data_IF_716995710057
#
_entry.id   IF_716995710057
#
_cell.length_a   1.000
_cell.length_b   1.000
_cell.length_c   1.000
_cell.angle_alpha   90.00
_cell.angle_beta   90.00
_cell.angle_gamma   90.00
#
_symmetry.space_group_name_H-M   'P 1'
#
loop_
_entity.id
_entity.type
_entity.pdbx_description
1 polymer ?
#
# COMPACT_ATOMS: atom_id res chain seq x y z
N UNK A 1 21.20 12.51 -6.51
CA UNK A 1 20.55 13.83 -6.30
C UNK A 1 18.96 14.02 -7.16
N UNK A 2 18.99 13.58 -8.53
CA UNK A 2 17.88 13.86 -9.31
C UNK A 2 16.78 13.08 -9.49
N UNK A 3 16.65 11.86 -8.39
CA UNK A 3 15.40 10.90 -8.21
C UNK A 3 14.84 11.62 -7.31
N UNK A 4 14.84 12.15 -5.92
CA UNK A 4 14.35 12.93 -4.91
C UNK A 4 13.58 14.13 -5.77
N UNK A 5 14.44 14.50 -6.43
CA UNK A 5 13.93 15.91 -6.94
C UNK A 5 12.63 15.78 -8.23
N UNK A 6 12.62 13.98 -8.86
CA UNK A 6 11.95 14.03 -9.85
C UNK A 6 10.46 13.70 -9.21
N UNK A 7 10.55 12.77 -7.79
CA UNK A 7 9.20 12.40 -6.77
C UNK A 7 8.44 13.59 -6.42
N UNK A 8 9.43 14.42 -6.08
CA UNK A 8 8.68 15.75 -5.60
C UNK A 8 7.94 16.60 -6.56
N UNK A 9 8.28 16.83 -7.70
CA UNK A 9 7.60 16.81 -8.68
C UNK A 9 6.09 16.41 -9.00
N UNK A 10 6.49 15.16 -8.87
CA UNK A 10 5.57 14.19 -9.64
C UNK A 10 4.45 14.38 -8.39
N UNK A 11 4.37 14.38 -7.01
CA UNK A 11 3.79 14.33 -6.05
C UNK A 11 3.45 15.86 -5.96
N UNK A 12 3.75 16.83 -6.36
CA UNK A 12 2.88 18.41 -6.29
C UNK A 12 1.87 18.49 -7.90
N UNK A 13 2.57 17.53 -8.99
CA UNK A 13 1.86 17.35 -10.27
C UNK A 13 0.43 16.93 -9.90
N UNK A 14 0.74 15.60 -8.35
CA UNK A 14 -0.87 14.93 -8.38
C UNK A 14 -1.71 15.97 -7.50
N UNK A 15 -1.03 17.13 -6.66
CA UNK A 15 -1.59 17.89 -5.74
C UNK A 15 -1.42 17.09 -4.54
N UNK A 16 -0.36 15.83 -4.34
CA UNK A 16 0.15 15.63 -3.17
C UNK A 16 0.93 16.70 -2.03
N UNK A 17 0.32 16.73 -1.05
CA UNK A 17 1.74 17.49 -0.24
C UNK A 17 2.71 16.26 0.08
N UNK A 18 3.97 16.96 -0.13
CA UNK A 18 5.30 16.24 0.36
C UNK A 18 5.88 17.05 1.93
N UNK A 19 5.27 17.90 2.35
CA UNK A 19 5.52 18.05 4.03
C UNK A 19 5.54 17.09 4.95
N UNK A 20 6.39 17.02 5.69
CA UNK A 20 6.99 15.64 6.44
C UNK A 20 7.71 14.52 5.73
N UNK A 21 7.86 14.44 4.57
CA UNK A 21 8.55 13.12 3.14
C UNK A 21 10.26 13.68 3.18
N UNK A 22 10.39 12.67 3.81
CA UNK A 22 11.96 12.09 3.94
C UNK A 22 11.71 11.35 2.88
N UNK A 23 12.07 10.95 1.46
CA UNK A 23 13.08 10.06 0.92
C UNK A 23 14.24 9.78 0.73
N UNK A 24 15.14 8.83 1.27
CA UNK A 24 16.23 8.47 0.84
C UNK A 24 16.81 7.90 -0.12
N UNK A 25 15.56 6.89 -0.67
CA UNK A 25 15.74 6.19 -1.97
C UNK A 25 14.18 5.97 -2.30
N UNK A 26 14.78 5.09 -3.22
CA UNK A 26 13.07 4.78 -4.30
C UNK A 26 12.66 3.66 -3.76
N UNK A 27 13.81 2.57 -3.05
CA UNK A 27 13.25 1.09 -2.74
C UNK A 27 12.79 0.80 -1.71
N UNK A 28 12.62 1.84 -0.60
CA UNK A 28 12.42 1.86 0.44
C UNK A 28 13.12 1.01 1.74
N UNK A 29 14.52 0.75 1.19
CA UNK A 29 15.68 0.09 2.24
C UNK A 29 16.27 0.95 3.03
N UNK A 30 16.18 1.82 3.30
CA UNK A 30 16.56 3.30 4.11
C UNK A 30 15.63 2.76 5.37
N UNK A 31 16.46 2.96 6.20
CA UNK A 31 15.48 3.31 7.65
C UNK A 31 14.80 4.71 8.04
N UNK A 32 15.62 5.43 7.57
CA UNK A 32 15.49 6.98 7.38
C UNK A 32 14.68 7.64 6.32
N UNK A 33 14.21 6.80 5.47
CA UNK A 33 13.08 6.91 4.68
C UNK A 33 11.42 7.67 5.75
N UNK A 34 10.69 8.21 5.50
CA UNK A 34 9.53 8.79 6.60
C UNK A 34 8.53 9.15 5.42
N UNK A 35 7.28 8.51 5.08
CA UNK A 35 6.16 8.95 5.10
C UNK A 35 4.61 8.55 6.00
N UNK A 36 3.58 9.69 5.83
CA UNK A 36 2.76 9.28 6.50
C UNK A 36 1.61 8.10 6.15
N UNK A 37 0.42 7.33 6.52
CA UNK A 37 -0.39 6.65 6.05
C UNK A 37 -1.39 7.79 5.65
N UNK A 38 -1.78 8.88 5.71
CA UNK A 38 -2.49 9.83 5.06
C UNK A 38 -1.72 10.27 3.56
N UNK A 39 -0.86 10.25 4.01
CA UNK A 39 0.15 10.97 2.67
C UNK A 39 0.22 9.83 1.53
N UNK A 40 0.26 8.12 2.05
CA UNK A 40 -0.25 6.98 1.26
C UNK A 40 -1.17 6.71 0.38
N UNK A 41 -1.98 7.16 1.02
CA UNK A 41 -3.01 6.91 0.85
C UNK A 41 -3.27 7.86 0.09
N UNK A 42 -3.37 9.24 0.52
CA UNK A 42 -3.65 10.39 -0.92
C UNK A 42 -2.70 10.30 -2.07
N UNK A 43 -1.22 9.58 -2.29
CA UNK A 43 -0.71 9.47 -3.41
C UNK A 43 -2.14 8.46 -4.24
N UNK A 44 -2.19 7.38 -3.54
CA UNK A 44 -3.00 6.25 -4.02
C UNK A 44 -4.26 6.79 -4.86
N UNK A 45 -5.25 7.79 -3.91
CA UNK A 45 -6.18 8.12 -4.62
C UNK A 45 -5.85 8.72 -5.83
N UNK A 46 -5.04 9.61 -5.52
CA UNK A 46 -4.55 10.86 -6.88
C UNK A 46 -4.04 10.28 -7.67
N UNK A 47 -3.50 9.22 -8.07
CA UNK A 47 -3.19 8.43 -8.87
C UNK A 47 -4.48 7.57 -9.69
N UNK A 48 -5.32 7.57 -8.80
CA UNK A 48 -6.65 6.91 -9.54
C UNK A 48 -7.62 7.94 -9.83
N UNK A 49 -7.46 8.65 -9.33
CA UNK A 49 -8.43 9.90 -9.60
C UNK A 49 -7.91 10.40 -10.94
N UNK A 50 -6.63 10.97 -11.57
CA UNK A 50 -5.92 10.81 -12.75
C UNK A 50 -6.31 10.10 -13.68
N UNK A 51 -6.97 9.28 -13.60
CA UNK A 51 -8.07 8.51 -14.69
C UNK A 51 -6.90 7.91 -15.52
N UNK A 52 -7.41 7.31 -16.97
CA UNK A 52 -6.38 7.08 -18.21
C UNK A 52 -5.49 5.93 -17.83
N UNK A 53 -5.02 6.05 -19.67
CA UNK A 53 -3.85 4.66 -19.16
C UNK A 53 -2.84 4.59 -18.73
N UNK A 54 -2.44 5.68 -17.98
CA UNK A 54 -1.60 5.54 -16.71
C UNK A 54 -1.68 4.99 -15.21
N UNK A 55 -3.34 5.28 -15.18
CA UNK A 55 -3.92 4.51 -14.02
C UNK A 55 -4.17 3.31 -13.77
N UNK A 56 -4.44 3.00 -15.01
CA UNK A 56 -5.36 1.60 -15.26
C UNK A 56 -3.59 0.95 -15.14
N UNK A 57 -2.30 1.17 -16.04
CA UNK A 57 -1.44 0.72 -15.60
C UNK A 57 -0.95 0.25 -14.41
N UNK A 58 -0.29 1.61 -13.83
CA UNK A 58 -0.35 1.95 -12.11
C UNK A 58 -1.10 0.43 -11.40
N UNK A 59 -2.06 0.76 -11.31
CA UNK A 59 -3.39 -0.15 -10.48
C UNK A 59 -3.13 -1.62 -11.08
N UNK A 60 -2.98 -2.14 -12.51
CA UNK A 60 -2.64 -3.38 -12.94
C UNK A 60 -1.25 -4.07 -12.35
N UNK A 61 -0.26 -2.88 -11.87
CA UNK A 61 1.10 -3.09 -11.11
C UNK A 61 1.24 -4.22 -9.46
N UNK A 62 0.07 -3.22 -9.29
CA UNK A 62 -0.01 -3.97 -7.88
C UNK A 62 -0.32 -5.32 -7.78
N UNK A 63 0.42 -6.08 -6.68
CA UNK A 63 -0.02 -7.43 -6.44
C UNK A 63 -1.79 -7.58 -6.26
N UNK A 64 -2.03 -8.89 -6.86
CA UNK A 64 -3.60 -9.17 -6.64
C UNK A 64 -3.94 -10.13 -5.58
N UNK A 65 -4.16 -9.75 -4.36
CA UNK A 65 -4.41 -10.91 -3.28
C UNK A 65 -5.07 -12.55 -3.95
N UNK A 66 -4.49 -13.15 -3.40
CA UNK A 66 -4.89 -14.73 -3.55
C UNK A 66 -4.42 -15.34 -5.08
N UNK A 67 -3.36 -14.07 -6.03
CA UNK A 67 -3.31 -14.31 -7.00
C UNK A 67 -1.98 -13.95 -7.87
N UNK A 68 -1.47 -12.87 -7.56
CA UNK A 68 -0.07 -12.56 -7.90
C UNK A 68 0.96 -11.72 -6.93
N UNK A 69 2.22 -12.26 -7.02
CA UNK A 69 3.55 -11.50 -6.71
C UNK A 69 3.23 -11.80 -5.03
N UNK A 70 3.30 -10.61 -4.49
CA UNK A 70 3.64 -10.68 -2.56
C UNK A 70 2.50 -11.08 -2.40
N UNK A 71 1.18 -11.33 -2.97
CA UNK A 71 -0.43 -11.43 -1.90
C UNK A 71 -0.69 -12.59 -2.64
N UNK A 72 0.08 -13.58 -3.69
CA UNK A 72 -0.62 -15.01 -4.03
C UNK A 72 -1.20 -15.95 -3.07
N UNK A 73 0.02 -16.00 -1.81
CA UNK A 73 -0.48 -16.39 -0.74
C UNK A 73 -1.45 -16.13 0.29
N UNK A 74 -1.46 -14.84 0.00
CA UNK A 74 -2.12 -13.70 0.86
C UNK A 74 -4.28 -14.05 0.94
N UNK A 75 -5.27 -14.03 1.76
CA UNK A 75 -6.28 -13.96 1.62
C UNK A 75 -6.87 -15.17 0.78
N UNK A 76 -6.24 -16.29 0.47
CA UNK A 76 -6.77 -17.35 -0.03
C UNK A 76 -8.02 -17.77 0.51
N UNK A 77 -9.02 -18.51 -0.02
CA UNK A 77 -10.35 -18.85 0.01
C UNK A 77 -11.21 -17.69 1.22
N UNK A 78 -10.75 -16.78 1.13
CA UNK A 78 -12.07 -15.88 1.65
C UNK A 78 -12.74 -14.77 0.54
N UNK A 79 -13.37 -14.10 1.39
CA UNK A 79 -14.45 -13.38 0.32
C UNK A 79 -13.37 -11.99 -0.54
N UNK A 80 -12.19 -12.05 0.21
CA UNK A 80 -11.38 -10.44 -0.84
C UNK A 80 -10.05 -11.36 -1.67
N UNK A 81 -10.08 -12.32 -1.65
CA UNK A 81 -9.39 -12.84 -2.66
C UNK A 81 -9.69 -12.66 -4.19
N UNK A 82 -9.29 -12.17 -4.73
CA UNK A 82 -9.13 -11.15 -6.42
C UNK A 82 -9.46 -9.99 -5.84
N UNK A 83 -9.62 -9.37 -4.98
CA UNK A 83 -10.49 -7.94 -4.11
C UNK A 83 -9.81 -6.92 -3.94
N UNK A 84 -8.64 -7.27 -3.52
CA UNK A 84 -7.34 -6.32 -3.34
C UNK A 84 -6.17 -6.15 -4.08
N UNK A 85 -6.04 -5.13 -4.66
CA UNK A 85 -4.79 -4.61 -5.00
C UNK A 85 -3.62 -3.75 -3.86
N UNK A 86 -2.76 -4.81 -3.95
CA UNK A 86 -1.79 -3.90 -2.88
C UNK A 86 -0.12 -3.79 -3.22
N UNK A 87 0.38 -2.91 -2.51
CA UNK A 87 2.17 -3.43 -2.33
C UNK A 87 2.31 -3.55 -1.19
N UNK A 88 3.35 -4.81 -0.62
CA UNK A 88 3.77 -5.02 0.32
C UNK A 88 4.86 -4.19 0.45
N UNK A 89 5.65 -3.52 1.91
CA UNK A 89 6.67 -3.46 2.15
C UNK A 89 7.00 -4.05 3.61
N UNK A 90 8.24 -4.24 3.46
CA UNK A 90 9.41 -5.40 4.62
C UNK A 90 10.87 -4.75 5.32
N UNK A 91 10.89 -4.50 6.03
CA UNK A 91 12.11 -4.31 6.41
C UNK A 91 12.09 -5.06 8.07
N UNK A 92 13.73 -5.28 8.46
CA UNK A 92 13.29 -5.48 9.73
C UNK A 92 12.71 -4.66 10.55
N UNK A 93 11.99 -4.84 11.84
CA UNK A 93 11.85 -3.99 12.54
C UNK A 93 9.87 -3.03 11.53
N UNK A 94 9.85 -3.26 10.56
CA UNK A 94 8.44 -2.31 9.72
C UNK A 94 7.68 -3.55 8.99
N UNK A 95 6.61 -3.36 9.04
CA UNK A 95 5.95 -4.05 7.80
C UNK A 95 4.72 -3.55 7.51
N UNK A 96 4.21 -3.05 6.51
CA UNK A 96 3.14 -2.43 5.71
C UNK A 96 2.11 -2.92 4.74
N UNK A 97 1.37 -2.37 4.50
CA UNK A 97 0.55 -2.95 2.87
C UNK A 97 -0.21 -1.75 3.00
N UNK A 98 -0.30 -1.24 1.32
CA UNK A 98 -1.28 -0.19 1.10
C UNK A 98 -1.67 -0.45 -0.88
N UNK A 99 -2.52 -0.29 -0.80
CA UNK A 99 -3.48 -0.55 -2.25
C UNK A 99 -5.01 0.23 -1.91
N UNK A 100 -5.67 -0.79 -2.72
CA UNK A 100 -7.28 -0.34 -2.68
C UNK A 100 -7.56 -2.02 -2.83
N UNK A 101 -8.80 -1.98 -1.96
CA UNK A 101 -9.90 -2.81 -1.53
C UNK A 101 -10.95 -2.41 -2.10
N UNK A 102 -11.91 -3.20 -2.99
CA UNK A 102 -13.28 -3.30 -3.96
C UNK A 102 -13.81 -3.89 -2.68
N UNK A 103 -14.61 -3.64 -1.94
CA UNK A 103 -16.15 -4.49 -1.30
C UNK A 103 -17.05 -5.24 -1.88
N UNK A 104 -17.56 -6.18 -1.41
CA UNK A 104 -18.30 -7.35 -2.35
C UNK A 104 -19.49 -6.48 -3.10
N UNK A 105 -20.07 -5.26 -2.52
CA UNK A 105 -20.90 -4.43 -3.24
C UNK A 105 -20.32 -3.17 -4.58
N UNK A 106 -19.10 -3.39 -4.64
CA UNK A 106 -17.98 -3.10 -5.80
C UNK A 106 -17.39 -1.79 -5.62
N UNK A 107 -17.89 -0.95 -3.99
CA UNK A 107 -17.33 0.12 -4.05
C UNK A 107 -15.31 0.12 -3.71
N UNK A 108 -14.85 0.78 -4.05
CA UNK A 108 -13.48 0.99 -3.98
C UNK A 108 -12.89 2.02 -2.48
N UNK A 109 -11.85 1.33 -1.58
CA UNK A 109 -11.20 1.88 -0.92
C UNK A 109 -9.96 2.06 -0.89
N UNK A 110 -9.56 3.04 -0.51
CA UNK A 110 -7.79 3.42 -0.89
C UNK A 110 -7.72 3.33 0.95
N UNK A 111 -6.13 2.24 0.98
CA UNK A 111 -5.79 2.14 2.44
C UNK A 111 -4.51 2.16 2.25
N UNK A 112 -3.58 2.20 3.61
CA UNK A 112 -2.21 2.59 3.85
C UNK A 112 -2.02 2.08 5.20
N UNK A 113 -1.78 0.88 5.93
CA UNK A 113 -1.00 0.28 6.46
C UNK A 113 0.22 0.31 6.90
N UNK A 114 0.85 1.31 7.63
CA UNK A 114 2.16 1.24 8.08
C UNK A 114 2.65 0.71 9.44
N UNK A 115 2.91 -0.25 9.89
CA UNK A 115 3.86 -0.88 11.25
C UNK A 115 4.95 -0.77 11.33
N UNK A 116 5.54 -0.06 12.14
CA UNK A 116 7.00 0.26 12.90
C UNK A 116 7.09 -0.75 14.34
N UNK A 117 7.58 -1.55 14.80
CA UNK A 117 8.04 -2.64 15.74
C UNK A 117 9.52 -2.77 15.91
N UNK A 118 9.77 -3.21 17.66
CA UNK A 118 10.88 -3.65 17.40
C UNK A 118 11.53 -4.75 16.49
N UNK A 119 12.78 -4.59 16.24
CA UNK A 119 13.15 -5.96 14.96
C UNK A 119 13.38 -7.28 15.70
N UNK A 120 12.31 -7.81 16.02
CA UNK A 120 12.25 -9.21 16.62
C UNK A 120 11.91 -10.41 15.18
N UNK A 121 12.91 -11.22 15.12
CA UNK A 121 12.24 -12.05 14.41
C UNK A 121 10.46 -13.06 14.22
N UNK A 122 10.20 -13.20 12.92
CA UNK A 122 9.15 -13.75 13.11
C UNK A 122 7.91 -12.65 13.61
N UNK A 123 7.73 -11.85 14.01
CA UNK A 123 6.91 -10.82 14.31
C UNK A 123 6.06 -10.64 13.26
N UNK A 124 6.35 -10.28 12.01
CA UNK A 124 5.97 -9.75 10.88
C UNK A 124 4.92 -10.85 10.10
N UNK A 125 5.35 -12.24 10.11
CA UNK A 125 4.67 -13.06 9.53
C UNK A 125 3.88 -13.49 10.58
N UNK A 126 3.49 -13.59 11.92
CA UNK A 126 3.05 -14.28 12.95
C UNK A 126 2.37 -13.29 13.71
N UNK A 127 1.75 -12.19 13.15
CA UNK A 127 1.36 -11.06 14.37
C UNK A 127 1.15 -9.66 12.87
N UNK A 128 2.28 -8.93 12.57
CA UNK A 128 1.89 -7.49 11.50
C UNK A 128 0.92 -7.96 10.74
N UNK A 129 1.54 -9.25 9.29
CA UNK A 129 0.81 -9.86 8.06
C UNK A 129 -1.14 -10.76 8.43
N UNK A 130 -1.02 -11.26 9.69
CA UNK A 130 -2.05 -11.22 10.11
C UNK A 130 -3.14 -10.18 10.22
N UNK A 131 -2.32 -9.46 11.22
CA UNK A 131 -3.57 -7.93 11.53
C UNK A 131 -3.85 -6.98 10.25
N UNK A 132 -2.73 -7.12 9.28
CA UNK A 132 -2.91 -6.24 8.00
C UNK A 132 -4.12 -7.22 7.05
N UNK A 133 -3.95 -7.85 6.87
CA UNK A 133 -5.38 -9.22 6.59
C UNK A 133 -6.78 -9.37 7.16
N UNK A 134 -6.59 -9.09 8.30
CA UNK A 134 -8.09 -8.96 8.91
C UNK A 134 -8.29 -7.77 8.64
N UNK A 135 -7.35 -6.50 8.84
CA UNK A 135 -8.01 -5.03 8.53
C UNK A 135 -8.31 -4.89 7.22
N UNK A 136 -7.94 -5.44 5.93
CA UNK A 136 -7.99 -5.73 4.21
C UNK A 136 -9.41 -5.94 4.68
N UNK A 137 -9.77 -6.94 4.94
CA UNK A 137 -10.70 -7.87 5.06
C UNK A 137 -12.02 -7.23 5.65
N UNK A 138 -12.03 -6.61 6.88
CA UNK A 138 -12.77 -6.00 7.35
C UNK A 138 -12.96 -4.63 6.23
N UNK A 139 -12.27 -3.99 5.11
CA UNK A 139 -12.62 -3.14 4.93
C UNK A 139 -13.31 -3.87 3.49
N UNK A 140 -13.48 -5.48 2.32
CA UNK A 140 -13.82 -6.04 2.00
C UNK A 140 -15.43 -6.28 2.35
N UNK A 141 -15.19 -6.72 3.54
CA UNK A 141 -16.45 -7.68 3.74
C UNK A 141 -17.88 -6.96 4.76
N UNK A 142 -17.14 -6.12 5.51
CA UNK A 142 -17.37 -5.72 6.46
C UNK A 142 -18.14 -3.86 6.29
N UNK A 143 -16.56 -3.08 5.74
CA UNK A 143 -17.68 -1.54 6.00
C UNK A 143 -18.66 -1.23 5.38
N UNK A 144 -19.52 -0.51 5.66
CA UNK A 144 -20.77 -0.33 4.79
C UNK A 144 -20.45 0.80 3.47
#
# INVERSE_FOLDING_TARGET
>A
AGGRAATARALAALGVSSDGLVQVDGSGLSRDNRISARQLSALVHAVLASGGESAALWRGSLALAGQTGTLEKRLVGTPSAGRVRAKTGFIGGTSSLSGIATSLDGRERVFAILVNYPDVDGLNNSCWKPMQDEIVRFLVERLP
#
